data_IF_569982451770
#
_entry.id   IF_569982451770
#
_cell.length_a   1.000
_cell.length_b   1.000
_cell.length_c   1.000
_cell.angle_alpha   90.00
_cell.angle_beta   90.00
_cell.angle_gamma   90.00
#
_symmetry.space_group_name_H-M   'P 1'
#
loop_
_entity.id
_entity.type
_entity.pdbx_description
1 polymer ?
#
# COMPACT_ATOMS: atom_id res chain seq x y z
N UNK A 1 1.52 7.34 13.51
CA UNK A 1 0.64 7.96 12.10
C UNK A 1 1.08 6.82 11.02
N UNK A 2 -0.36 6.55 10.24
CA UNK A 2 -0.55 5.53 9.48
C UNK A 2 -0.77 6.21 7.93
N UNK A 3 -0.33 5.80 7.20
CA UNK A 3 -0.26 5.87 5.84
C UNK A 3 -0.87 4.65 4.92
N UNK A 4 -1.53 5.49 3.91
CA UNK A 4 -2.30 4.75 2.76
C UNK A 4 -1.19 4.96 1.54
N UNK A 5 -0.82 3.73 1.22
CA UNK A 5 -0.27 3.89 -0.13
C UNK A 5 -1.26 2.78 -1.27
N UNK A 6 -1.53 3.48 -2.17
CA UNK A 6 -2.08 2.42 -3.55
C UNK A 6 -1.07 2.26 -4.49
N UNK A 7 -1.75 1.14 -4.97
CA UNK A 7 -0.27 1.07 -5.91
C UNK A 7 1.13 0.67 -5.09
N UNK A 8 0.84 -0.06 -4.22
CA UNK A 8 2.21 -0.24 -3.11
C UNK A 8 3.04 -1.58 -3.25
N UNK A 9 2.74 -2.20 -4.46
CA UNK A 9 2.98 -3.66 -4.79
C UNK A 9 3.67 -3.70 -5.98
N UNK A 10 3.76 -2.06 -6.83
CA UNK A 10 4.93 -1.69 -7.76
C UNK A 10 6.23 -1.58 -7.52
N UNK A 11 6.88 -1.35 -8.10
CA UNK A 11 8.16 -0.77 -8.10
C UNK A 11 8.41 0.25 -6.80
N UNK A 12 7.92 1.45 -7.24
CA UNK A 12 8.43 2.33 -6.45
C UNK A 12 7.37 2.51 -5.38
N UNK A 13 5.99 1.74 -5.45
CA UNK A 13 5.09 2.11 -4.39
C UNK A 13 5.58 1.20 -3.23
N UNK A 14 6.28 0.17 -3.77
CA UNK A 14 7.11 -1.04 -2.61
C UNK A 14 8.06 -0.50 -1.83
N UNK A 15 8.63 0.21 -2.92
CA UNK A 15 10.33 0.97 -2.15
C UNK A 15 9.81 2.48 -1.24
N UNK A 16 8.53 2.95 -1.50
CA UNK A 16 7.79 3.73 -0.56
C UNK A 16 7.68 3.22 0.53
N UNK A 17 6.63 2.26 0.70
CA UNK A 17 6.31 1.39 1.56
C UNK A 17 7.67 0.98 2.68
N UNK A 18 8.37 0.67 2.30
CA UNK A 18 10.05 -0.10 2.73
C UNK A 18 9.93 1.54 3.43
N UNK A 19 10.53 2.47 3.16
CA UNK A 19 11.33 3.59 3.56
C UNK A 19 10.13 4.78 4.54
N UNK A 20 9.02 4.10 4.73
CA UNK A 20 7.84 4.40 5.65
C UNK A 20 8.29 3.80 7.17
N UNK A 21 8.11 2.05 6.19
CA UNK A 21 8.12 1.40 7.77
C UNK A 21 9.22 1.37 8.47
N UNK A 22 10.21 1.90 7.54
CA UNK A 22 11.95 1.99 8.43
C UNK A 22 11.53 3.43 9.40
N UNK A 23 11.14 4.34 8.97
CA UNK A 23 10.74 5.51 9.69
C UNK A 23 9.85 5.50 10.60
N UNK A 24 9.07 4.37 10.89
CA UNK A 24 8.05 3.83 12.01
C UNK A 24 6.89 4.52 11.92
N UNK A 25 6.10 4.52 10.46
CA UNK A 25 5.06 4.81 10.08
C UNK A 25 4.37 3.48 10.13
N UNK A 26 3.35 3.74 10.45
CA UNK A 26 2.12 2.31 9.90
C UNK A 26 1.85 2.70 9.04
N UNK A 27 1.81 1.49 7.84
CA UNK A 27 1.35 1.38 6.63
C UNK A 27 0.58 0.79 6.03
N UNK A 28 -0.36 1.22 5.24
CA UNK A 28 -1.99 0.23 4.65
C UNK A 28 -1.46 0.12 3.51
N UNK A 29 -1.19 -0.91 2.64
CA UNK A 29 -0.91 -0.74 1.00
C UNK A 29 -1.96 -1.40 0.70
N UNK A 30 -2.75 -0.84 -0.58
CA UNK A 30 -4.24 -1.23 -1.60
C UNK A 30 -3.67 -1.45 -2.23
N UNK A 31 -3.93 -2.49 -2.99
CA UNK A 31 -3.18 -2.66 -4.41
C UNK A 31 -4.30 -3.82 -5.17
N UNK A 32 -4.19 -3.93 -6.50
CA UNK A 32 -5.01 -4.69 -6.91
C UNK A 32 -4.41 -6.05 -7.89
N UNK A 33 -3.43 -5.65 -7.89
CA UNK A 33 -2.07 -6.40 -8.53
C UNK A 33 -2.10 -6.29 -9.98
N UNK A 34 -2.60 -5.78 -10.30
CA UNK A 34 -2.88 -5.73 -11.98
C UNK A 34 -1.64 -5.31 -12.34
N UNK A 35 -0.44 -4.91 -12.27
CA UNK A 35 0.75 -4.48 -12.89
C UNK A 35 1.45 -4.29 -11.71
N UNK A 36 1.44 -5.09 -10.56
CA UNK A 36 2.32 -5.11 -9.03
C UNK A 36 2.52 -6.34 -8.73
N UNK A 37 3.51 -6.62 -8.47
CA UNK A 37 3.38 -8.25 -7.92
C UNK A 37 3.85 -8.29 -6.25
N UNK A 38 2.93 -9.39 -5.75
CA UNK A 38 2.69 -9.50 -4.44
C UNK A 38 4.66 -9.72 -3.53
N UNK A 39 5.35 -10.26 -4.51
CA UNK A 39 6.83 -10.55 -4.57
C UNK A 39 7.91 -9.25 -3.89
N UNK A 40 6.92 -8.45 -4.28
CA UNK A 40 7.50 -6.70 -3.94
C UNK A 40 7.20 -6.61 -2.05
N UNK A 41 6.00 -7.24 -2.43
CA UNK A 41 5.60 -6.89 -0.91
C UNK A 41 6.01 -8.00 0.48
N UNK A 42 6.37 -9.63 -0.15
CA UNK A 42 6.48 -10.22 1.30
C UNK A 42 7.75 -10.07 1.98
N UNK A 43 9.12 -9.48 1.59
CA UNK A 43 9.93 -8.87 2.77
C UNK A 43 9.26 -8.05 3.71
N UNK A 44 8.43 -7.20 3.41
CA UNK A 44 7.79 -5.80 4.12
C UNK A 44 6.93 -6.83 5.14
N UNK A 45 5.94 -7.70 4.56
CA UNK A 45 5.19 -8.59 5.59
C UNK A 45 6.05 -9.41 6.50
N UNK A 46 6.68 -9.94 6.24
CA UNK A 46 7.77 -10.51 7.34
C UNK A 46 8.38 -9.82 8.31
N UNK A 47 8.91 -8.95 7.64
CA UNK A 47 9.71 -7.85 8.75
C UNK A 47 8.61 -6.89 9.27
N UNK A 48 7.60 -5.97 8.90
CA UNK A 48 7.14 -5.50 9.94
C UNK A 48 5.38 -6.46 9.90
N UNK A 49 5.68 -7.23 10.69
CA UNK A 49 4.13 -8.01 10.64
C UNK A 49 2.81 -6.89 11.44
N UNK A 50 3.29 -5.93 12.39
CA UNK A 50 2.56 -5.23 12.80
C UNK A 50 2.43 -4.31 12.59
N UNK A 51 2.96 -3.46 11.17
CA UNK A 51 3.22 -1.56 10.93
C UNK A 51 2.54 -1.93 9.18
N UNK A 52 2.66 -3.08 8.64
CA UNK A 52 2.10 -2.97 7.84
C UNK A 52 1.27 -3.87 7.24
N UNK A 53 0.37 -3.34 6.63
CA UNK A 53 -0.97 -4.74 6.33
C UNK A 53 -1.60 -4.34 4.94
N UNK A 54 -1.43 -5.55 3.84
CA UNK A 54 -1.62 -5.64 2.72
C UNK A 54 -3.56 -5.88 2.59
N UNK A 55 -4.22 -4.66 1.95
CA UNK A 55 -5.60 -5.10 1.35
C UNK A 55 -5.47 -5.11 -0.11
N UNK A 56 -6.19 -6.80 -0.85
CA UNK A 56 -6.22 -6.35 -2.11
C UNK A 56 -7.12 -6.04 -2.85
N UNK A 57 -7.37 -5.37 -3.46
CA UNK A 57 -8.93 -4.46 -4.08
C UNK A 57 -8.02 -3.46 -4.47
N UNK A 58 -9.07 -2.85 -5.09
CA UNK A 58 -9.26 -1.95 -6.11
C UNK A 58 -9.85 -0.37 -5.87
N UNK A 59 -8.78 0.69 -6.23
CA UNK A 59 -9.41 1.98 -6.13
C UNK A 59 -11.03 2.58 -6.55
N UNK A 60 -10.57 2.22 -7.70
CA UNK A 60 -12.22 1.65 -8.24
C UNK A 60 -13.68 1.67 -7.37
N UNK A 61 -13.39 0.77 -6.19
CA UNK A 61 -14.57 -0.21 -5.79
C UNK A 61 -14.52 0.95 -4.29
N UNK A 62 -15.24 1.40 -4.38
CA UNK A 62 -15.69 1.83 -3.12
C UNK A 62 -15.62 1.61 -1.65
N UNK A 63 -16.15 0.11 -1.64
CA UNK A 63 -16.16 -0.39 0.09
C UNK A 63 -14.40 -0.93 0.07
N UNK A 64 -13.82 -1.01 -0.96
CA UNK A 64 -12.16 -1.19 -0.97
C UNK A 64 -11.50 0.16 -0.47
N UNK A 65 -12.01 1.16 -0.98
CA UNK A 65 -11.49 2.31 0.08
C UNK A 65 -11.29 2.47 1.22
N UNK A 66 -13.18 2.14 1.16
CA UNK A 66 -13.82 2.72 2.76
C UNK A 66 -12.70 1.63 3.68
N UNK A 67 -12.48 0.65 3.29
CA UNK A 67 -11.33 -0.16 4.24
C UNK A 67 -9.97 0.75 4.58
N UNK A 68 -9.70 0.98 3.42
CA UNK A 68 -8.33 1.10 3.70
C UNK A 68 -7.95 2.61 4.11
N UNK A 69 -8.85 2.91 4.37
CA UNK A 69 -9.15 4.79 4.51
C UNK A 69 -9.13 4.63 6.62
N UNK A 70 -9.32 3.28 6.80
CA UNK A 70 -9.55 3.44 8.20
C UNK A 70 -9.09 3.92 8.96
N UNK A 71 -8.40 4.98 9.49
CA UNK A 71 -7.40 5.84 10.70
C UNK A 71 -6.36 5.96 9.82
N UNK A 72 -5.83 6.06 8.91
CA UNK A 72 -5.74 6.73 7.73
C UNK A 72 -5.20 8.48 8.17
N UNK A 73 -4.27 8.59 8.42
CA UNK A 73 -3.58 9.88 8.56
C UNK A 73 -3.30 10.80 6.65
N UNK A 74 -2.75 9.83 6.06
CA UNK A 74 -2.04 10.38 4.61
C UNK A 74 -2.63 9.32 3.85
N UNK A 75 -2.25 9.73 2.52
CA UNK A 75 -2.50 8.65 1.25
C UNK A 75 -1.44 9.53 0.46
N UNK A 76 -1.19 7.72 0.05
CA UNK A 76 0.14 8.14 -1.25
C UNK A 76 -0.38 7.49 -2.27
N UNK A 77 -0.63 8.13 -3.33
CA UNK A 77 -1.38 7.43 -4.35
C UNK A 77 -0.67 7.16 -5.58
N UNK A 78 0.68 5.95 -5.54
CA UNK A 78 1.52 5.13 -6.08
C UNK A 78 0.52 4.34 -7.50
N UNK A 79 -1.13 4.13 -7.74
CA UNK A 79 -1.95 3.23 -8.26
C UNK A 79 -1.51 3.90 -9.79
N UNK A 80 -0.87 3.17 -10.52
CA UNK A 80 -0.56 3.73 -11.80
C UNK A 80 -1.74 4.23 -12.20
N UNK A 81 -1.72 5.49 -12.49
CA UNK A 81 -2.92 5.53 -13.51
C UNK A 81 -2.65 5.62 -14.75
N UNK A 82 -1.68 5.31 -15.12
CA UNK A 82 -1.14 5.23 -16.39
C UNK A 82 -1.94 5.52 -17.80
N UNK A 83 -2.99 6.31 -17.98
CA UNK A 83 -3.40 5.95 -18.70
C UNK A 83 -2.92 6.92 -19.25
N UNK A 84 -2.64 6.29 -19.93
CA UNK A 84 -2.32 6.83 -20.90
C UNK A 84 -2.43 7.07 -21.00
#
# INVERSE_FOLDING_TARGET
MKVLVTGGAGFIGSNLCEYLLAHNYEVVCLDNFATGKIENLLPLLNQYPDTFKLIVGDIRNFSDCQKAVVGVNYILHEAALRCV
#
